data_IF_040472067203
#
_entry.id   IF_040472067203
#
_cell.length_a   1.000
_cell.length_b   1.000
_cell.length_c   1.000
_cell.angle_alpha   90.00
_cell.angle_beta   90.00
_cell.angle_gamma   90.00
#
_symmetry.space_group_name_H-M   'P 1'
#
loop_
_entity.id
_entity.type
_entity.pdbx_description
1 polymer ?
#
# COMPACT_ATOMS: atom_id res chain seq x y z
N UNK A 1 10.93 3.13 16.40
CA UNK A 1 11.18 3.09 14.47
C UNK A 1 12.49 2.99 14.43
N UNK A 2 13.35 2.40 15.66
CA UNK A 2 14.92 1.76 15.19
C UNK A 2 15.06 0.66 15.17
N UNK A 3 14.20 -0.73 14.84
CA UNK A 3 14.38 -1.33 14.76
C UNK A 3 13.92 -2.36 12.90
N UNK A 4 13.44 -1.05 12.27
CA UNK A 4 13.00 -1.02 10.88
C UNK A 4 14.16 -0.85 10.06
N UNK A 5 15.74 0.35 10.32
CA UNK A 5 16.46 0.36 9.76
C UNK A 5 17.83 -0.45 9.98
N UNK A 6 17.84 -1.72 11.18
CA UNK A 6 18.63 -2.57 10.66
C UNK A 6 18.63 -3.80 9.64
N UNK A 7 17.63 -3.82 9.53
CA UNK A 7 16.98 -4.80 8.50
C UNK A 7 17.44 -4.85 7.29
N UNK A 8 18.03 -3.67 7.05
CA UNK A 8 18.17 -3.25 5.55
C UNK A 8 19.90 -3.12 5.44
N UNK A 9 20.64 -3.44 6.43
CA UNK A 9 21.97 -3.40 6.47
C UNK A 9 22.53 -4.81 6.14
N UNK A 10 21.75 -6.03 6.54
CA UNK A 10 22.31 -6.99 5.97
C UNK A 10 22.49 -8.06 5.09
N UNK A 11 22.08 -7.21 3.93
CA UNK A 11 21.68 -7.83 2.34
C UNK A 11 22.98 -7.08 1.75
N UNK A 12 23.97 -6.71 1.97
CA UNK A 12 25.37 -6.53 1.21
C UNK A 12 26.77 -7.18 1.95
N UNK A 13 26.92 -8.40 1.26
CA UNK A 13 27.27 -9.64 1.70
C UNK A 13 28.28 -10.26 0.12
N UNK A 14 29.57 -9.56 0.56
CA UNK A 14 30.31 -9.07 -1.04
C UNK A 14 30.35 -10.28 -1.95
N UNK A 15 30.68 -9.59 -3.46
CA UNK A 15 30.61 -10.56 -4.38
C UNK A 15 32.23 -9.68 -5.11
N UNK A 16 33.11 -9.97 -4.24
CA UNK A 16 34.94 -9.71 -5.09
C UNK A 16 35.27 -10.62 -6.18
N UNK A 17 35.39 -11.01 -7.05
CA UNK A 17 35.81 -12.35 -8.00
C UNK A 17 36.25 -11.40 -9.23
N UNK A 18 37.77 -10.77 -9.40
CA UNK A 18 38.57 -10.79 -10.69
C UNK A 18 38.27 -11.99 -11.23
N UNK A 19 38.73 -11.45 -12.41
CA UNK A 19 38.31 -12.69 -13.46
C UNK A 19 38.93 -12.08 -14.97
N UNK A 20 39.73 -11.62 -14.90
CA UNK A 20 40.86 -10.97 -16.20
C UNK A 20 40.44 -12.51 -17.17
N UNK A 21 40.16 -12.00 -18.35
CA UNK A 21 40.89 -13.24 -19.89
C UNK A 21 39.58 -12.26 -21.06
N UNK A 22 40.21 -11.45 -21.64
CA UNK A 22 39.65 -10.95 -22.96
C UNK A 22 40.65 -11.67 -23.74
N UNK A 23 40.71 -12.78 -24.25
CA UNK A 23 41.76 -13.43 -25.41
C UNK A 23 41.15 -12.73 -26.60
N UNK A 24 41.89 -12.25 -27.46
CA UNK A 24 42.05 -12.47 -28.64
C UNK A 24 42.45 -13.59 -29.41
N UNK A 25 41.83 -14.28 -30.07
CA UNK A 25 42.49 -14.95 -31.10
C UNK A 25 41.45 -15.08 -32.91
N UNK A 26 42.51 -13.82 -33.23
CA UNK A 26 42.31 -13.90 -34.94
C UNK A 26 43.55 -14.63 -35.17
N UNK A 27 43.23 -16.28 -35.99
CA UNK A 27 43.93 -16.53 -37.25
C UNK A 27 43.51 -17.72 -37.64
N UNK A 28 42.68 -17.96 -38.45
CA UNK A 28 43.15 -19.18 -39.70
C UNK A 28 42.02 -18.99 -40.74
N UNK A 29 41.84 -18.21 -42.06
CA UNK A 29 41.57 -19.31 -43.45
C UNK A 29 40.48 -19.25 -43.53
N UNK A 30 39.88 -18.87 -44.76
CA UNK A 30 38.82 -19.68 -45.36
C UNK A 30 39.54 -20.57 -46.66
N UNK A 31 39.56 -22.00 -46.13
CA UNK A 31 39.69 -22.57 -47.44
C UNK A 31 38.19 -22.39 -48.75
N UNK A 32 39.16 -22.12 -49.40
CA UNK A 32 38.31 -22.35 -50.76
C UNK A 32 38.21 -23.24 -50.71
N UNK A 33 37.20 -24.59 -50.68
CA UNK A 33 37.21 -25.84 -51.46
C UNK A 33 36.80 -26.03 -53.09
N UNK A 34 38.18 -24.98 -53.94
CA UNK A 34 37.88 -25.75 -55.30
C UNK A 34 38.28 -26.94 -55.88
N UNK A 35 37.79 -28.10 -55.03
CA UNK A 35 37.39 -29.45 -54.93
C UNK A 35 36.22 -29.34 -56.16
N UNK A 36 36.37 -30.39 -57.11
CA UNK A 36 35.17 -31.40 -57.80
C UNK A 36 34.16 -31.95 -56.82
N UNK A 37 33.05 -31.23 -57.07
CA UNK A 37 31.99 -31.55 -56.15
C UNK A 37 32.12 -33.36 -56.53
N UNK A 38 32.07 -34.32 -55.25
CA UNK A 38 31.88 -36.05 -55.55
C UNK A 38 30.92 -36.10 -56.17
N UNK A 39 31.13 -36.84 -57.53
CA UNK A 39 30.38 -37.77 -58.69
C UNK A 39 29.21 -38.09 -57.77
N UNK A 40 28.03 -37.74 -58.33
CA UNK A 40 27.02 -38.26 -57.45
C UNK A 40 25.91 -37.05 -56.52
N UNK A 41 27.12 -36.65 -56.12
CA UNK A 41 25.89 -35.73 -55.42
C UNK A 41 24.92 -34.44 -55.93
N UNK A 42 25.50 -33.98 -57.28
CA UNK A 42 24.23 -33.43 -58.17
C UNK A 42 23.56 -33.99 -58.56
N UNK A 43 23.71 -35.37 -59.04
CA UNK A 43 22.68 -36.39 -59.41
C UNK A 43 21.66 -37.06 -58.24
N UNK A 44 22.36 -37.20 -56.79
CA UNK A 44 21.65 -37.09 -56.21
C UNK A 44 20.16 -36.32 -55.40
N UNK A 45 20.76 -34.73 -55.56
CA UNK A 45 20.26 -33.36 -56.03
C UNK A 45 19.25 -33.46 -56.70
N UNK A 46 19.49 -33.97 -58.11
CA UNK A 46 18.56 -34.26 -59.29
C UNK A 46 17.24 -35.29 -59.06
N UNK A 47 17.51 -36.42 -58.35
CA UNK A 47 16.36 -37.34 -58.00
C UNK A 47 15.64 -37.20 -57.00
N UNK A 48 16.31 -35.70 -55.71
CA UNK A 48 14.93 -35.63 -55.08
C UNK A 48 14.14 -34.61 -55.48
N UNK A 49 14.33 -33.99 -56.93
CA UNK A 49 13.16 -32.66 -56.88
C UNK A 49 12.11 -33.10 -57.24
N UNK A 50 11.31 -34.08 -56.83
CA UNK A 50 9.71 -34.52 -56.73
C UNK A 50 9.53 -35.19 -55.45
N UNK A 51 10.14 -35.59 -54.18
CA UNK A 51 9.19 -36.02 -53.42
C UNK A 51 7.90 -34.99 -53.19
N UNK A 52 6.69 -35.30 -53.65
CA UNK A 52 5.32 -35.01 -53.48
C UNK A 52 5.33 -35.64 -52.22
N UNK A 53 5.02 -34.58 -50.93
CA UNK A 53 4.43 -34.86 -49.38
C UNK A 53 3.60 -35.01 -49.93
N UNK A 54 2.88 -35.95 -49.19
CA UNK A 54 1.28 -36.22 -49.30
C UNK A 54 0.52 -35.16 -48.97
N UNK A 55 -0.48 -34.62 -49.86
CA UNK A 55 -1.68 -33.61 -49.46
C UNK A 55 -2.21 -33.83 -48.21
N UNK A 56 -2.35 -35.06 -47.59
CA UNK A 56 -2.45 -35.56 -46.60
C UNK A 56 -2.13 -35.61 -45.57
N UNK A 57 -0.75 -35.65 -45.61
CA UNK A 57 0.56 -35.68 -44.61
C UNK A 57 0.71 -34.00 -43.97
N UNK A 58 0.46 -33.06 -45.35
CA UNK A 58 0.57 -31.69 -44.98
C UNK A 58 -0.58 -30.82 -44.02
N UNK A 59 -1.98 -31.68 -44.79
CA UNK A 59 -2.91 -31.36 -43.90
C UNK A 59 -2.80 -32.00 -42.18
N UNK A 60 -2.47 -33.44 -42.17
CA UNK A 60 -2.45 -33.91 -40.83
C UNK A 60 -1.66 -32.70 -40.60
N UNK A 61 -0.27 -32.47 -40.62
CA UNK A 61 0.72 -31.57 -39.92
C UNK A 61 0.39 -30.04 -39.65
N UNK A 62 -0.70 -29.68 -40.53
CA UNK A 62 -1.01 -28.59 -40.28
C UNK A 62 -2.10 -28.43 -38.81
N UNK A 63 -3.09 -29.78 -39.19
CA UNK A 63 -4.08 -30.28 -38.36
C UNK A 63 -3.41 -30.38 -36.90
N UNK A 64 -2.68 -30.85 -36.58
CA UNK A 64 -1.74 -31.10 -35.43
C UNK A 64 -1.31 -29.79 -35.08
N UNK A 65 -0.77 -29.12 -35.76
CA UNK A 65 -0.43 -27.45 -35.52
C UNK A 65 -1.32 -26.96 -34.88
N UNK A 66 -2.72 -26.53 -35.43
CA UNK A 66 -3.72 -25.89 -34.48
C UNK A 66 -4.13 -26.29 -33.47
N UNK A 67 -4.05 -27.84 -33.20
CA UNK A 67 -4.90 -28.34 -32.19
C UNK A 67 -3.62 -28.50 -30.86
N UNK A 68 -2.19 -27.88 -31.07
CA UNK A 68 -1.29 -27.96 -30.64
C UNK A 68 -1.25 -26.25 -29.98
N UNK A 69 -1.37 -25.48 -30.98
CA UNK A 69 -1.80 -23.70 -30.42
C UNK A 69 -2.95 -23.44 -29.60
N UNK A 70 -4.34 -24.74 -29.80
CA UNK A 70 -5.63 -24.35 -29.48
C UNK A 70 -5.06 -24.60 -27.76
N UNK A 71 -4.58 -25.63 -27.87
CA UNK A 71 -4.18 -26.34 -25.93
C UNK A 71 -3.63 -25.06 -25.28
N UNK A 72 -1.82 -24.66 -25.88
CA UNK A 72 -1.84 -23.74 -25.28
C UNK A 72 -2.40 -22.59 -24.85
N UNK A 73 -3.38 -22.27 -25.57
CA UNK A 73 -4.36 -21.02 -25.65
C UNK A 73 -5.50 -21.22 -24.25
N UNK A 74 -6.02 -22.97 -24.25
CA UNK A 74 -6.92 -23.01 -23.26
C UNK A 74 -5.48 -23.36 -21.92
N UNK A 75 -5.03 -23.33 -21.91
CA UNK A 75 -3.53 -23.02 -20.65
C UNK A 75 -3.46 -22.12 -20.30
N UNK A 76 -3.26 -20.89 -21.62
CA UNK A 76 -3.42 -19.63 -21.18
C UNK A 76 -4.64 -18.85 -20.29
N UNK A 77 -5.52 -19.18 -21.15
CA UNK A 77 -7.08 -19.30 -20.95
C UNK A 77 -6.90 -19.01 -19.07
N UNK A 78 -7.16 -20.34 -18.80
CA UNK A 78 -6.76 -21.01 -17.18
C UNK A 78 -5.82 -20.24 -16.45
N UNK A 79 -4.50 -20.32 -16.80
CA UNK A 79 -3.81 -19.48 -16.17
C UNK A 79 -3.88 -18.14 -16.01
N UNK A 80 -4.40 -17.13 -16.96
CA UNK A 80 -5.24 -15.80 -16.79
C UNK A 80 -6.28 -15.68 -15.73
N UNK A 81 -7.50 -16.68 -15.46
CA UNK A 81 -8.28 -16.62 -15.22
C UNK A 81 -8.03 -16.40 -13.25
N UNK A 82 -6.89 -17.59 -13.24
CA UNK A 82 -6.25 -18.24 -11.93
C UNK A 82 -5.13 -16.95 -11.25
N UNK A 83 -4.68 -15.70 -12.28
CA UNK A 83 -4.31 -14.50 -11.78
C UNK A 83 -4.99 -13.53 -11.77
N UNK A 84 -6.49 -13.40 -12.54
CA UNK A 84 -7.57 -12.49 -12.24
C UNK A 84 -8.41 -12.45 -11.30
N UNK A 85 -8.37 -14.17 -10.88
CA UNK A 85 -8.78 -14.54 -9.00
C UNK A 85 -7.62 -13.71 -8.20
N UNK A 86 -6.57 -14.29 -7.99
CA UNK A 86 -5.54 -14.30 -7.41
C UNK A 86 -5.43 -12.10 -7.44
N UNK A 87 -5.55 -11.63 -8.21
CA UNK A 87 -5.50 -10.06 -7.83
C UNK A 87 -7.12 -9.56 -7.04
N UNK A 88 -8.38 -10.21 -7.68
CA UNK A 88 -9.35 -9.88 -6.89
C UNK A 88 -9.48 -10.49 -5.74
N UNK A 89 -9.09 -11.10 -4.78
CA UNK A 89 -8.37 -11.67 -3.68
C UNK A 89 -8.06 -10.52 -2.67
N UNK A 90 -6.41 -9.95 -3.54
CA UNK A 90 -5.92 -9.40 -2.76
C UNK A 90 -6.37 -7.49 -2.76
N UNK A 91 -7.15 -6.83 -3.87
CA UNK A 91 -8.04 -6.09 -4.14
C UNK A 91 -9.05 -5.90 -2.58
N UNK A 92 -9.36 -7.49 -2.54
CA UNK A 92 -10.10 -7.15 -1.41
C UNK A 92 -9.74 -7.39 -0.06
N UNK A 93 -8.92 -8.01 -0.14
CA UNK A 93 -7.62 -7.96 1.57
C UNK A 93 -7.42 -6.36 1.74
N UNK A 94 -6.97 -5.18 0.88
CA UNK A 94 -6.73 -3.96 0.26
C UNK A 94 -7.80 -3.18 1.01
N UNK A 95 -9.08 -3.40 0.39
CA UNK A 95 -10.09 -2.64 0.78
C UNK A 95 -10.36 -3.06 2.56
N UNK A 96 -10.47 -4.27 2.75
CA UNK A 96 -10.72 -4.19 3.64
C UNK A 96 -9.99 -4.08 5.00
N UNK A 97 -8.30 -3.84 4.94
CA UNK A 97 -7.35 -3.29 5.36
C UNK A 97 -7.69 -2.03 5.72
N UNK A 98 -8.45 -1.09 4.43
CA UNK A 98 -8.67 0.48 4.37
C UNK A 98 -10.12 0.59 5.47
N UNK A 99 -10.66 -0.13 5.30
CA UNK A 99 -12.05 0.10 6.01
C UNK A 99 -12.05 -0.36 7.34
N UNK A 100 -11.11 -1.57 7.55
CA UNK A 100 -10.95 -1.33 9.58
C UNK A 100 -10.16 -0.56 9.80
N UNK A 101 -8.63 0.19 8.99
CA UNK A 101 -8.37 1.15 9.86
C UNK A 101 -8.99 2.71 9.61
N UNK A 102 -9.87 3.01 8.90
CA UNK A 102 -10.95 3.94 9.14
C UNK A 102 -12.08 3.52 9.92
N UNK A 103 -12.55 2.27 10.52
CA UNK A 103 -13.19 2.18 11.19
C UNK A 103 -12.68 2.65 12.42
N UNK A 104 -11.43 1.62 12.91
CA UNK A 104 -10.50 2.45 14.26
C UNK A 104 -10.37 3.40 14.64
N UNK A 105 -10.16 4.63 13.26
CA UNK A 105 -9.62 5.85 13.46
C UNK A 105 -11.15 6.08 13.94
N UNK A 106 -12.70 6.39 13.81
CA UNK A 106 -13.17 6.46 13.18
C UNK A 106 -14.22 6.57 15.20
N UNK A 107 -14.02 5.45 15.30
CA UNK A 107 -14.02 4.43 16.77
C UNK A 107 -13.01 5.52 17.70
N UNK A 108 -12.15 5.55 18.02
CA UNK A 108 -10.91 6.86 18.51
C UNK A 108 -11.44 8.25 18.33
N UNK A 109 -12.04 8.53 17.10
CA UNK A 109 -12.70 10.36 17.46
C UNK A 109 -13.97 10.40 18.11
N UNK A 110 -14.61 9.11 18.82
CA UNK A 110 -15.72 8.82 19.10
C UNK A 110 -15.35 9.07 20.31
N UNK A 111 -14.42 8.44 20.79
CA UNK A 111 -13.94 7.94 22.60
C UNK A 111 -13.54 9.31 22.60
N UNK A 112 -12.62 10.00 21.72
CA UNK A 112 -12.19 11.40 22.63
C UNK A 112 -13.02 11.86 22.53
N UNK A 113 -14.07 12.68 21.56
CA UNK A 113 -15.24 13.42 21.44
C UNK A 113 -16.43 12.49 22.98
N UNK A 114 -16.23 11.92 23.24
CA UNK A 114 -16.66 11.49 24.17
C UNK A 114 -15.99 12.42 25.75
N UNK A 115 -14.63 11.71 26.22
CA UNK A 115 -14.05 11.82 26.69
C UNK A 115 -13.96 13.19 26.99
N UNK A 116 -13.87 14.25 25.88
CA UNK A 116 -13.41 15.87 25.93
C UNK A 116 -15.18 15.95 26.51
N UNK A 117 -16.34 15.90 26.07
CA UNK A 117 -17.56 16.23 26.63
C UNK A 117 -17.28 15.97 28.18
N UNK A 118 -17.13 14.70 28.89
CA UNK A 118 -16.80 14.22 30.30
C UNK A 118 -16.24 15.01 30.58
N UNK A 119 -14.83 15.95 30.30
CA UNK A 119 -14.25 16.43 30.93
C UNK A 119 -14.70 17.84 30.97
N UNK A 120 -15.12 18.53 29.85
CA UNK A 120 -15.69 19.50 29.84
C UNK A 120 -17.07 20.24 30.56
N UNK A 121 -17.64 18.99 31.06
CA UNK A 121 -19.19 18.87 32.17
C UNK A 121 -18.60 19.04 33.73
N UNK A 122 -16.91 18.18 33.93
CA UNK A 122 -16.48 18.12 35.06
C UNK A 122 -15.85 19.83 35.29
N UNK A 123 -15.08 20.20 34.14
CA UNK A 123 -14.49 21.39 34.68
C UNK A 123 -15.99 22.62 34.84
N UNK A 124 -17.00 22.33 33.92
CA UNK A 124 -18.31 22.83 34.44
C UNK A 124 -18.59 22.60 35.92
N UNK A 125 -18.70 21.50 35.87
CA UNK A 125 -19.24 21.33 37.51
C UNK A 125 -18.47 22.30 38.67
N UNK A 126 -17.13 21.88 38.38
CA UNK A 126 -15.79 22.26 39.30
C UNK A 126 -16.11 23.84 39.30
N UNK A 127 -15.88 24.74 38.40
CA UNK A 127 -16.33 26.08 38.07
C UNK A 127 -17.64 26.72 38.66
N UNK A 128 -18.64 25.91 38.75
CA UNK A 128 -19.65 25.80 39.81
C UNK A 128 -19.77 26.02 41.34
N UNK A 129 -19.06 24.84 41.40
CA UNK A 129 -18.38 24.14 42.89
C UNK A 129 -18.21 25.57 43.53
N UNK A 130 -16.85 26.05 42.94
CA UNK A 130 -16.02 27.50 43.25
C UNK A 130 -16.97 28.52 43.23
N UNK A 131 -18.12 28.95 42.36
CA UNK A 131 -18.31 30.31 42.37
C UNK A 131 -19.61 30.04 43.23
N UNK A 132 -20.18 28.77 43.95
CA UNK A 132 -20.84 28.58 44.91
C UNK A 132 -20.22 29.17 46.50
N UNK A 133 -18.84 28.48 46.35
CA UNK A 133 -18.05 28.42 47.18
C UNK A 133 -17.73 29.97 47.48
N UNK A 134 -17.36 30.45 46.59
CA UNK A 134 -17.21 32.19 46.44
C UNK A 134 -17.71 32.76 47.10
N UNK A 135 -18.90 32.76 46.55
CA UNK A 135 -20.77 33.22 46.85
C UNK A 135 -21.01 33.08 48.55
N UNK A 136 -20.90 31.86 49.11
CA UNK A 136 -21.19 31.38 50.29
C UNK A 136 -19.98 32.03 51.38
N UNK A 137 -18.78 32.92 50.57
CA UNK A 137 -18.10 33.80 52.08
C UNK A 137 -18.69 34.54 52.48
N UNK A 138 -18.99 34.66 53.86
CA UNK A 138 -19.79 36.13 54.83
C UNK A 138 -18.07 37.45 54.77
N UNK A 139 -18.68 38.19 53.59
CA UNK A 139 -17.73 39.22 53.44
C UNK A 139 -17.70 40.19 55.42
N UNK A 140 -18.40 39.93 56.05
CA UNK A 140 -18.52 40.40 57.83
C UNK A 140 -17.43 39.70 58.58
N UNK A 141 -17.00 38.30 58.21
CA UNK A 141 -16.21 38.19 59.07
C UNK A 141 -14.63 38.04 58.15
N UNK A 142 -14.70 38.99 57.19
CA UNK A 142 -13.22 39.16 56.30
C UNK A 142 -12.59 40.12 57.02
N UNK A 143 -11.59 40.28 56.98
CA UNK A 143 -10.12 41.07 57.00
C UNK A 143 -11.02 42.24 55.47
N UNK A 144 -10.32 43.69 56.30
CA UNK A 144 -11.18 44.56 55.17
C UNK A 144 -10.12 44.91 53.78
N UNK A 145 -9.30 43.69 53.73
CA UNK A 145 -8.79 44.06 52.16
C UNK A 145 -9.26 42.90 51.48
N UNK A 146 -9.21 41.71 52.50
CA UNK A 146 -10.06 40.34 51.76
C UNK A 146 -11.89 40.47 50.91
N UNK A 147 -11.77 41.80 51.76
CA UNK A 147 -13.20 41.66 51.68
C UNK A 147 -13.91 42.47 50.41
N UNK A 148 -12.91 43.17 50.07
CA UNK A 148 -12.96 44.00 48.83
C UNK A 148 -12.94 42.91 47.66
N UNK A 149 -11.56 42.36 47.93
CA UNK A 149 -11.06 41.00 46.75
C UNK A 149 -12.36 39.98 47.00
N UNK A 150 -13.06 39.64 47.79
CA UNK A 150 -14.26 38.54 47.79
C UNK A 150 -15.36 39.17 46.95
N UNK A 151 -15.82 40.84 47.31
CA UNK A 151 -16.88 41.33 46.77
C UNK A 151 -16.88 41.70 45.44
N UNK A 152 -15.37 42.10 44.85
CA UNK A 152 -15.24 41.91 43.46
C UNK A 152 -15.62 40.75 42.82
N UNK A 153 -14.91 39.81 43.44
CA UNK A 153 -15.29 37.71 43.09
C UNK A 153 -16.54 37.50 42.72
N UNK A 154 -17.85 37.82 43.67
CA UNK A 154 -19.26 38.04 43.98
C UNK A 154 -20.06 38.57 42.89
N UNK A 155 -19.34 39.91 42.70
CA UNK A 155 -20.14 40.66 41.94
C UNK A 155 -19.65 40.07 40.05
N UNK A 156 -18.45 39.73 40.05
CA UNK A 156 -18.21 39.19 38.74
C UNK A 156 -19.09 37.75 38.10
N UNK A 157 -18.89 37.23 39.16
CA UNK A 157 -20.06 35.87 39.43
C UNK A 157 -21.12 36.14 38.75
N UNK A 158 -21.60 36.97 39.75
CA UNK A 158 -23.17 37.42 39.27
C UNK A 158 -23.34 37.88 37.81
N UNK A 159 -22.45 39.09 37.42
CA UNK A 159 -22.18 39.09 36.40
C UNK A 159 -22.49 37.69 35.03
N UNK A 160 -21.27 37.28 35.35
CA UNK A 160 -21.45 36.07 34.60
C UNK A 160 -23.00 35.38 34.55
N UNK A 161 -23.60 35.16 35.19
CA UNK A 161 -24.80 34.50 35.62
C UNK A 161 -25.93 35.70 34.75
N UNK A 162 -25.76 36.70 35.13
CA UNK A 162 -26.75 37.58 34.29
C UNK A 162 -26.43 37.48 33.10
N UNK A 163 -25.41 38.21 32.53
CA UNK A 163 -25.40 37.71 31.04
C UNK A 163 -25.27 36.22 30.66
N UNK A 164 -25.47 35.39 30.96
CA UNK A 164 -25.94 33.76 30.59
C UNK A 164 -27.10 33.55 30.56
N UNK A 165 -27.75 34.72 31.72
CA UNK A 165 -29.50 34.83 31.71
C UNK A 165 -30.39 35.44 30.43
N UNK A 166 -29.38 36.52 30.07
CA UNK A 166 -30.02 37.32 29.12
C UNK A 166 -29.76 37.34 27.81
N UNK A 167 -28.51 35.81 27.19
CA UNK A 167 -27.99 35.73 26.37
C UNK A 167 -27.17 36.64 24.96
N UNK A 168 -27.36 36.10 23.90
CA UNK A 168 -26.96 37.44 23.32
C UNK A 168 -28.77 37.93 22.59
N UNK A 169 -28.43 39.26 22.78
CA UNK A 169 -29.38 39.94 22.01
C UNK A 169 -29.14 39.83 20.67
N UNK A 170 -30.13 39.19 19.86
CA UNK A 170 -30.12 39.08 18.17
C UNK A 170 -29.47 40.68 17.83
#
# INVERSE_FOLDING_TARGET
>A
MDDYMDALNDASVGISGEGLLDDAQEDASPSSSTGKRPKGRDAAKASNKKASVSSEYVSKMHDLSVQKIELFKETEVERKARLDEMVALEKVKVEEAREHRKMMLELERERLAMEQKRLQMEAKKKEKEEDERILAINLDQCQPMQRIYYQALQEDILQKIMSRRNGPSQ
#
